data_IF_157730376404
#
_entry.id   IF_157730376404
#
_cell.length_a   1.000
_cell.length_b   1.000
_cell.length_c   1.000
_cell.angle_alpha   90.00
_cell.angle_beta   90.00
_cell.angle_gamma   90.00
#
_symmetry.space_group_name_H-M   'P 1'
#
loop_
_entity.id
_entity.type
_entity.pdbx_description
1 polymer ?
#
# COMPACT_ATOMS: atom_id res chain seq x y z
N UNK A 1 -18.81 -1.27 -17.30
CA UNK A 1 -18.06 -0.85 -15.70
C UNK A 1 -16.53 -1.44 -15.84
N UNK A 2 -15.31 -0.96 -15.45
CA UNK A 2 -14.17 -1.42 -15.21
C UNK A 2 -14.09 -1.48 -13.68
N UNK A 3 -13.42 -2.77 -13.82
CA UNK A 3 -12.86 -3.11 -11.77
C UNK A 3 -11.48 -2.17 -11.75
N UNK A 4 -11.69 -1.29 -10.44
CA UNK A 4 -10.49 -0.20 -10.38
C UNK A 4 -9.28 -0.78 -10.04
N UNK A 5 -9.36 -2.04 -9.10
CA UNK A 5 -8.38 -2.76 -8.43
C UNK A 5 -7.80 -3.42 -9.85
N UNK A 6 -7.92 -3.69 -10.77
CA UNK A 6 -7.35 -4.27 -11.77
C UNK A 6 -6.26 -3.42 -12.27
N UNK A 7 -6.55 -2.08 -12.70
CA UNK A 7 -5.57 -1.04 -12.96
C UNK A 7 -5.01 -0.47 -11.53
N UNK A 8 -5.79 0.09 -10.31
CA UNK A 8 -5.46 0.17 -9.09
C UNK A 8 -3.86 -0.36 -8.76
N UNK A 9 -3.68 -1.39 -8.31
CA UNK A 9 -3.10 -2.55 -7.89
C UNK A 9 -1.67 -2.15 -8.77
N UNK A 10 -1.63 -2.71 -10.20
CA UNK A 10 -0.27 -2.54 -10.69
C UNK A 10 0.21 -0.93 -10.86
N UNK A 11 -0.78 0.02 -10.91
CA UNK A 11 0.17 1.27 -10.72
C UNK A 11 0.52 1.78 -9.29
N UNK A 12 -0.16 1.01 -7.80
CA UNK A 12 0.65 0.98 -7.09
C UNK A 12 2.09 0.30 -6.79
N UNK A 13 1.85 -1.10 -7.49
CA UNK A 13 2.76 -1.72 -7.53
C UNK A 13 4.09 -1.13 -8.35
N UNK A 14 3.84 -0.73 -9.20
CA UNK A 14 5.00 0.38 -10.19
C UNK A 14 5.37 1.46 -9.39
N UNK A 15 4.71 1.86 -8.90
CA UNK A 15 5.13 3.27 -7.68
C UNK A 15 6.06 2.83 -7.10
N UNK A 16 5.82 1.92 -6.18
CA UNK A 16 6.14 1.55 -5.11
C UNK A 16 7.78 0.68 -5.26
N UNK A 17 7.92 -0.23 -6.48
CA UNK A 17 8.67 -1.05 -6.61
C UNK A 17 9.85 -0.64 -7.16
N UNK A 18 11.13 -0.91 -6.23
CA UNK A 18 12.26 -0.44 -6.60
C UNK A 18 12.60 1.16 -6.42
N UNK A 19 11.27 1.43 -5.45
CA UNK A 19 11.85 2.86 -4.82
C UNK A 19 11.67 3.22 -3.11
N UNK A 20 11.85 1.91 -2.38
CA UNK A 20 11.80 1.94 -1.41
C UNK A 20 12.87 1.10 -0.72
N UNK A 21 13.73 1.58 0.30
CA UNK A 21 14.75 1.11 0.36
C UNK A 21 15.07 0.96 2.17
N UNK A 22 15.58 -0.56 2.89
CA UNK A 22 15.72 -0.46 3.76
C UNK A 22 17.03 0.12 4.54
N UNK A 23 17.51 0.79 5.47
CA UNK A 23 18.24 1.54 5.89
C UNK A 23 19.70 0.96 5.55
N UNK A 24 20.86 1.71 5.23
CA UNK A 24 21.50 0.91 4.77
C UNK A 24 21.54 -0.29 3.45
N UNK A 25 20.55 -0.42 3.18
CA UNK A 25 20.77 -1.22 1.78
C UNK A 25 20.48 -1.21 1.11
N UNK A 26 21.58 -1.45 -0.36
CA UNK A 26 21.39 -1.34 -1.77
C UNK A 26 20.03 -2.03 -2.61
N UNK A 27 19.71 -3.12 -1.41
CA UNK A 27 18.04 -3.72 -2.21
C UNK A 27 17.11 -2.69 -1.74
N UNK A 28 16.31 -3.09 -2.75
CA UNK A 28 14.73 -2.62 -2.58
C UNK A 28 14.00 -3.14 -1.68
N UNK A 29 12.98 -2.78 -0.69
CA UNK A 29 11.84 -3.85 -0.15
C UNK A 29 11.39 -4.26 -1.26
N UNK A 30 10.71 -5.69 -0.98
CA UNK A 30 10.08 -6.28 -2.22
C UNK A 30 8.37 -6.05 -1.48
N UNK A 31 7.66 -6.13 -2.31
CA UNK A 31 6.46 -5.31 -2.24
C UNK A 31 5.52 -6.79 -2.77
N UNK A 32 4.64 -7.19 -2.05
CA UNK A 32 3.74 -8.44 -2.90
C UNK A 32 2.05 -8.27 -2.58
N UNK A 33 1.34 -8.78 -3.51
CA UNK A 33 0.25 -8.69 -3.32
C UNK A 33 -0.62 -9.74 -3.20
N UNK A 34 -1.30 -9.49 -1.59
CA UNK A 34 -2.37 -9.93 -1.16
C UNK A 34 -1.82 -10.95 -0.46
N UNK A 35 -0.47 -11.43 -0.69
CA UNK A 35 0.03 -13.00 0.17
C UNK A 35 1.47 -12.92 -0.04
N UNK A 36 2.16 -13.14 1.09
CA UNK A 36 3.76 -13.36 1.35
C UNK A 36 3.80 -15.03 0.80
N UNK A 37 4.65 -15.20 0.03
CA UNK A 37 5.21 -16.64 -0.52
C UNK A 37 5.97 -17.47 0.47
N UNK A 38 5.53 -18.80 0.71
CA UNK A 38 6.48 -19.41 1.99
C UNK A 38 7.99 -18.98 1.70
N UNK A 39 8.34 -19.12 0.40
CA UNK A 39 9.82 -18.73 0.10
C UNK A 39 10.24 -17.52 0.53
N UNK A 40 9.80 -16.85 0.67
CA UNK A 40 9.94 -15.26 1.19
C UNK A 40 9.78 -14.95 2.89
N UNK A 41 9.52 -15.71 3.59
CA UNK A 41 9.22 -16.04 4.84
C UNK A 41 10.30 -15.41 5.77
N UNK A 42 11.90 -15.35 4.94
CA UNK A 42 13.10 -14.82 5.79
C UNK A 42 13.42 -13.94 5.59
N UNK A 43 12.80 -12.98 4.66
CA UNK A 43 13.23 -11.46 4.79
C UNK A 43 12.84 -10.97 5.70
N UNK A 44 13.51 -9.67 5.68
CA UNK A 44 13.25 -9.12 7.76
C UNK A 44 12.47 -7.73 7.63
N UNK A 45 12.11 -7.54 6.32
CA UNK A 45 11.22 -6.23 5.72
C UNK A 45 10.28 -6.42 4.59
N UNK A 46 9.27 -6.47 4.68
CA UNK A 46 8.48 -6.12 3.09
C UNK A 46 7.23 -5.56 3.71
N UNK A 47 6.57 -5.58 2.10
CA UNK A 47 4.92 -4.77 2.07
C UNK A 47 4.47 -5.30 1.55
N UNK A 48 3.06 -5.61 1.78
CA UNK A 48 1.93 -6.17 1.62
C UNK A 48 1.16 -5.31 0.71
N UNK A 49 0.43 -5.20 -0.40
CA UNK A 49 -0.74 -4.69 -0.96
C UNK A 49 -2.16 -5.66 0.07
N UNK A 50 -2.46 -4.97 0.94
CA UNK A 50 -3.67 -6.18 1.30
C UNK A 50 -5.24 -5.82 0.59
N UNK A 51 -5.85 -6.18 1.85
CA UNK A 51 -7.34 -5.43 1.70
C UNK A 51 -7.58 -4.58 1.36
N UNK A 52 -8.66 -4.52 -0.17
CA UNK A 52 -8.63 -3.67 -0.82
C UNK A 52 -10.54 -3.43 -1.30
N UNK A 53 -10.73 -2.21 -1.06
CA UNK A 53 -12.45 -2.80 -1.21
C UNK A 53 -12.76 -1.30 -2.06
N UNK A 54 -13.74 -1.63 -2.69
CA UNK A 54 -14.41 -0.91 -3.90
C UNK A 54 -15.76 -1.05 -4.39
N UNK A 55 -16.25 0.52 -3.43
CA UNK A 55 -18.21 0.87 -3.42
C UNK A 55 -18.42 1.62 -4.53
N UNK A 56 -19.05 1.21 -5.00
CA UNK A 56 -19.74 1.99 -6.40
C UNK A 56 -21.05 2.43 -6.21
N UNK A 57 -20.51 4.13 -6.70
CA UNK A 57 -22.02 5.03 -6.46
C UNK A 57 -22.18 5.52 -7.86
N UNK A 58 -23.68 4.78 -8.39
CA UNK A 58 -23.40 5.24 -10.10
C UNK A 58 -24.72 6.71 -9.85
N UNK A 59 -24.14 7.49 -10.47
CA UNK A 59 -24.80 8.73 -10.89
C UNK A 59 -25.36 8.40 -12.80
N UNK A 60 -26.54 8.94 -13.01
CA UNK A 60 -26.83 9.00 -14.59
C UNK A 60 -25.56 9.24 -15.83
N UNK A 61 -24.78 9.99 -15.29
CA UNK A 61 -23.49 10.28 -16.00
C UNK A 61 -21.83 9.70 -15.90
N UNK A 62 -22.06 9.46 -15.16
CA UNK A 62 -20.53 9.15 -14.80
C UNK A 62 -20.74 7.62 -13.51
N UNK A 63 -19.77 7.12 -13.25
CA UNK A 63 -19.32 5.58 -12.28
C UNK A 63 -18.36 6.22 -11.52
N UNK A 64 -18.61 6.51 -10.41
CA UNK A 64 -18.13 6.72 -8.92
C UNK A 64 -17.82 5.72 -7.86
N UNK A 65 -16.94 5.42 -7.91
CA UNK A 65 -16.17 4.67 -7.05
C UNK A 65 -15.47 5.13 -5.45
N UNK A 66 -15.90 5.06 -4.45
CA UNK A 66 -15.42 4.86 -3.21
C UNK A 66 -14.06 3.48 -3.16
N UNK A 67 -12.88 3.98 -2.94
CA UNK A 67 -12.30 2.64 -3.42
C UNK A 67 -11.28 2.70 -2.36
N UNK A 68 -10.92 1.41 -1.49
CA UNK A 68 -9.79 2.04 -0.26
C UNK A 68 -8.54 0.52 -0.78
N UNK A 69 -7.41 1.01 -0.18
CA UNK A 69 -6.04 -0.53 -0.09
C UNK A 69 -5.75 0.03 1.07
N UNK A 70 -5.09 -1.52 2.02
CA UNK A 70 -4.92 -1.07 2.87
C UNK A 70 -3.18 -2.04 2.66
N UNK A 71 -2.48 -0.67 2.80
CA UNK A 71 -0.55 -1.37 2.42
C UNK A 71 -0.46 -1.80 3.89
N UNK A 72 0.24 -2.88 4.19
CA UNK A 72 0.95 -3.57 5.49
C UNK A 72 2.30 -3.67 5.58
N UNK A 73 3.16 -2.71 5.69
CA UNK A 73 4.35 -2.84 6.23
C UNK A 73 4.75 -3.50 7.32
N UNK A 74 5.90 -4.91 7.18
CA UNK A 74 6.15 -5.83 8.46
C UNK A 74 7.44 -6.02 8.24
N UNK A 75 8.02 -5.52 9.66
CA UNK A 75 9.33 -5.70 9.96
C UNK A 75 10.10 -6.77 10.58
N UNK A 76 10.43 -7.33 10.46
CA UNK A 76 11.29 -8.11 11.62
C UNK A 76 12.49 -8.27 11.89
N UNK A 77 13.05 -6.90 11.93
CA UNK A 77 14.31 -7.09 11.98
C UNK A 77 14.81 -7.09 13.22
N UNK A 78 14.45 -7.06 14.55
CA UNK A 78 15.49 -7.49 15.72
C UNK A 78 15.43 -5.34 16.42
N UNK A 79 14.66 -4.97 15.82
CA UNK A 79 14.89 -3.74 16.48
C UNK A 79 13.69 -3.54 17.20
N UNK A 80 14.19 -2.67 17.98
CA UNK A 80 13.01 -1.93 19.38
C UNK A 80 12.23 -1.01 18.74
N UNK A 81 11.08 -1.38 18.22
CA UNK A 81 9.84 -0.50 17.95
C UNK A 81 9.39 -0.48 16.40
N UNK A 82 9.21 0.92 16.52
CA UNK A 82 8.06 0.68 15.03
C UNK A 82 9.04 1.42 13.90
N UNK A 83 10.43 1.93 14.60
CA UNK A 83 11.48 2.73 13.37
C UNK A 83 11.61 2.29 12.36
N UNK A 84 11.94 1.34 11.86
CA UNK A 84 11.94 0.62 10.71
C UNK A 84 10.74 0.36 9.87
N UNK A 85 9.38 0.34 10.38
CA UNK A 85 8.14 0.10 9.74
C UNK A 85 8.01 1.19 9.40
N UNK A 86 8.18 2.27 10.23
CA UNK A 86 7.12 3.83 9.92
C UNK A 86 8.98 4.57 9.09
N UNK A 87 9.79 4.37 9.10
CA UNK A 87 10.76 4.84 7.73
C UNK A 87 9.92 4.07 6.62
N UNK A 88 9.72 3.21 6.63
CA UNK A 88 9.34 2.78 5.23
C UNK A 88 8.08 3.27 4.88
N UNK A 89 7.13 3.51 5.92
CA UNK A 89 5.83 3.87 5.56
C UNK A 89 6.26 5.70 5.27
N UNK A 90 6.79 6.20 5.61
CA UNK A 90 7.56 7.39 5.57
C UNK A 90 7.66 7.98 4.14
N UNK A 91 8.62 6.49 3.44
CA UNK A 91 8.57 6.83 2.09
C UNK A 91 7.74 6.41 1.22
N UNK A 92 6.82 5.86 1.44
CA UNK A 92 5.60 5.32 0.54
C UNK A 92 4.59 6.71 0.21
N UNK A 93 4.67 7.37 1.71
CA UNK A 93 4.08 8.44 1.86
C UNK A 93 4.56 9.37 0.94
N UNK A 94 5.68 9.75 1.15
CA UNK A 94 6.49 10.42 0.12
C UNK A 94 6.03 10.13 -1.15
N UNK A 95 6.07 9.29 -1.81
CA UNK A 95 5.75 8.71 -3.21
C UNK A 95 4.42 8.48 -3.73
N UNK A 96 3.23 8.24 -2.74
CA UNK A 96 1.94 8.32 -2.86
C UNK A 96 1.02 9.19 -2.14
N UNK A 97 1.61 11.06 -2.02
CA UNK A 97 1.10 12.09 -1.37
C UNK A 97 -0.40 12.45 -2.30
N UNK A 98 -0.85 13.43 -1.44
CA UNK A 98 -2.04 13.64 -2.26
C UNK A 98 -2.29 14.51 -3.64
N UNK A 99 -0.89 14.73 -4.37
CA UNK A 99 -1.37 15.31 -5.73
C UNK A 99 -0.72 14.53 -6.70
N UNK A 100 -0.08 13.42 -6.15
CA UNK A 100 0.30 12.29 -7.34
C UNK A 100 0.42 11.14 -6.64
N UNK A 101 -0.84 11.48 -7.26
CA UNK A 101 -2.07 9.75 -7.60
C UNK A 101 -1.53 8.66 -7.86
N UNK A 102 -1.76 7.50 -7.75
CA UNK A 102 -1.08 6.49 -8.34
C UNK A 102 -1.34 6.75 -10.16
N UNK A 103 -0.77 6.33 -11.18
CA UNK A 103 -0.79 6.25 -12.43
C UNK A 103 -1.56 5.31 -12.97
N UNK A 104 -2.87 5.54 -12.36
CA UNK A 104 -4.57 4.31 -13.21
C UNK A 104 -4.17 4.48 -14.69
N UNK A 105 -5.18 3.83 -14.72
CA UNK A 105 -5.80 4.00 -16.25
C UNK A 105 -6.11 5.27 -16.73
N UNK A 106 -5.93 5.87 -18.41
CA UNK A 106 -6.79 7.20 -18.49
C UNK A 106 -7.97 7.17 -18.54
N UNK A 107 -8.56 6.05 -18.08
CA UNK A 107 -10.21 5.94 -18.16
C UNK A 107 -10.26 6.12 -16.63
N UNK A 108 -9.70 6.29 -15.61
CA UNK A 108 -10.22 6.67 -14.57
C UNK A 108 -9.10 8.18 -13.53
N UNK A 109 -9.92 8.78 -13.04
CA UNK A 109 -9.53 9.99 -12.01
C UNK A 109 -9.77 9.56 -10.70
N UNK A 110 -8.36 9.65 -10.27
CA UNK A 110 -7.97 9.59 -8.88
C UNK A 110 -8.07 10.26 -8.43
N UNK A 111 -8.27 10.39 -6.65
CA UNK A 111 -8.47 11.20 -5.63
C UNK A 111 -8.45 11.14 -4.56
N UNK A 112 -7.01 11.18 -3.60
CA UNK A 112 -6.79 10.77 -2.38
C UNK A 112 -7.60 11.54 -1.06
N UNK A 113 -8.43 10.80 -0.49
CA UNK A 113 -9.08 11.32 0.00
C UNK A 113 -8.68 11.59 1.87
N UNK A 114 -8.23 10.27 2.22
CA UNK A 114 -7.81 10.04 3.09
C UNK A 114 -6.85 9.20 3.70
N UNK A 115 -6.13 9.28 4.31
CA UNK A 115 -5.14 8.53 4.36
C UNK A 115 -4.78 8.27 5.96
N UNK A 116 -4.98 6.95 6.57
CA UNK A 116 -4.63 6.88 7.94
C UNK A 116 -3.57 5.64 8.14
N UNK A 117 -2.83 5.97 9.28
CA UNK A 117 -1.33 5.12 9.44
C UNK A 117 -1.76 4.73 11.13
N UNK A 118 -1.82 3.60 11.30
CA UNK A 118 -1.37 2.66 12.58
C UNK A 118 -0.54 1.71 12.66
N UNK A 119 -0.42 1.33 13.94
CA UNK A 119 0.97 0.57 14.48
C UNK A 119 0.31 -0.57 14.58
N UNK A 120 0.96 -1.89 15.02
CA UNK A 120 0.53 -2.97 15.44
C UNK A 120 1.62 -3.99 15.51
N UNK A 121 1.88 -4.16 17.41
CA UNK A 121 2.74 -5.27 17.68
C UNK A 121 2.65 -6.32 17.48
N UNK A 122 3.10 -7.43 17.04
CA UNK A 122 2.59 -9.14 17.33
C UNK A 122 4.06 -9.44 18.18
N UNK A 123 3.46 -9.52 19.55
CA UNK A 123 4.65 -10.21 20.52
C UNK A 123 4.52 -12.26 20.04
N UNK A 124 5.38 -12.33 19.80
CA UNK A 124 5.50 -13.73 19.91
C UNK A 124 6.60 -13.94 20.79
N UNK A 125 7.48 -15.04 21.38
CA UNK A 125 8.65 -15.40 22.37
C UNK A 125 9.51 -15.46 21.17
N UNK A 126 9.46 -15.59 20.40
CA UNK A 126 10.83 -15.76 19.14
C UNK A 126 11.02 -14.43 18.41
N UNK A 127 9.86 -14.13 17.43
CA UNK A 127 9.86 -13.17 16.78
C UNK A 127 9.34 -11.78 17.11
N UNK A 128 10.05 -10.82 17.11
CA UNK A 128 9.41 -9.27 17.20
C UNK A 128 8.62 -8.49 16.16
N UNK A 129 7.57 -8.76 16.00
CA UNK A 129 7.18 -8.43 14.41
C UNK A 129 6.94 -7.14 14.35
N UNK A 130 6.75 -6.18 13.98
CA UNK A 130 6.55 -4.62 13.95
C UNK A 130 5.77 -4.59 12.78
N UNK A 131 4.35 -4.07 13.00
CA UNK A 131 3.91 -3.68 11.98
C UNK A 131 3.32 -2.40 11.42
N UNK A 132 3.57 -1.67 10.60
CA UNK A 132 2.74 -0.40 10.38
C UNK A 132 1.69 -0.76 9.09
N UNK A 133 1.00 -0.32 9.44
CA UNK A 133 -0.67 -0.22 8.44
C UNK A 133 -0.68 1.39 7.68
N UNK A 134 -1.02 1.12 6.50
CA UNK A 134 -1.82 2.33 5.82
C UNK A 134 -2.85 2.24 5.17
N UNK A 135 -3.91 2.85 5.54
CA UNK A 135 -5.03 2.60 4.72
C UNK A 135 -5.11 3.70 3.91
N UNK A 136 -5.23 3.84 2.12
CA UNK A 136 -5.43 5.04 1.38
C UNK A 136 -6.78 4.71 0.93
N UNK A 137 -7.86 5.53 1.23
CA UNK A 137 -8.79 6.45 0.23
C UNK A 137 -9.04 6.76 -0.95
N UNK A 138 -9.73 6.39 -1.92
CA UNK A 138 -9.77 7.04 -3.01
C UNK A 138 -11.33 7.61 -3.28
N UNK A 139 -11.37 8.55 -3.98
CA UNK A 139 -12.72 8.63 -4.75
C UNK A 139 -12.12 8.55 -5.69
N UNK A 140 -12.86 7.29 -7.09
CA UNK A 140 -12.59 7.33 -8.84
C UNK A 140 -13.63 7.55 -8.99
N UNK A 141 -13.38 8.38 -10.22
CA UNK A 141 -14.30 8.55 -11.76
C UNK A 141 -14.39 7.69 -12.68
N UNK A 142 -14.66 7.22 -12.97
CA UNK A 142 -14.72 6.41 -14.50
C UNK A 142 -15.14 7.16 -15.76
N UNK A 143 -14.67 7.56 -16.72
CA UNK A 143 -14.74 8.29 -18.08
C UNK A 143 -15.63 7.49 -18.64
N UNK A 144 -16.56 7.24 -19.12
CA UNK A 144 -17.54 6.67 -20.30
C UNK A 144 -17.10 6.89 -21.35
#
# INVERSE_FOLDING_TARGET
MKYFWKYGIPAYYNTLNGAIYYNGSYSSVKIYDGMVPPTATSEPIYIVLGERLSNQTANKTMSQFDASLLIDIVAKTGSFGFKDSEDIASQILGLINQNANPNCSPDFQVATTRVSTFNLSGINPTDNIFRTLIRFEHKVLQQQ
#
